data_IF_542058578851
#
_entry.id   IF_542058578851
#
_cell.length_a   1.000
_cell.length_b   1.000
_cell.length_c   1.000
_cell.angle_alpha   90.00
_cell.angle_beta   90.00
_cell.angle_gamma   90.00
#
_symmetry.space_group_name_H-M   'P 1'
#
loop_
_entity.id
_entity.type
_entity.pdbx_description
1 polymer ?
#
# COMPACT_ATOMS: atom_id res chain seq x y z
N UNK A 1 -9.24 -10.22 11.13
CA UNK A 1 -7.73 -10.16 11.20
C UNK A 1 -7.29 -11.51 11.03
N UNK A 2 -6.06 -10.58 10.04
CA UNK A 2 -5.11 -12.13 9.56
C UNK A 2 -4.41 -13.08 10.72
N UNK A 3 -4.57 -14.30 10.95
CA UNK A 3 -4.48 -15.28 11.94
C UNK A 3 -2.94 -14.72 11.63
N UNK A 4 -2.31 -15.24 10.96
CA UNK A 4 -0.81 -15.15 10.66
C UNK A 4 0.06 -13.37 10.56
N UNK A 5 -0.96 -12.50 11.42
CA UNK A 5 -0.11 -11.24 11.62
C UNK A 5 1.07 -11.50 12.64
N UNK A 6 1.96 -10.60 12.53
CA UNK A 6 2.79 -10.65 13.46
C UNK A 6 3.35 -9.01 13.68
N UNK A 7 2.80 -9.12 14.98
CA UNK A 7 3.04 -7.43 15.57
C UNK A 7 4.51 -6.79 15.65
N UNK A 8 5.33 -7.41 15.79
CA UNK A 8 6.85 -7.22 15.66
C UNK A 8 7.46 -6.92 14.30
N UNK A 9 6.97 -7.80 13.51
CA UNK A 9 7.80 -7.45 12.34
C UNK A 9 6.64 -6.90 11.36
N UNK A 10 5.66 -6.15 11.54
CA UNK A 10 4.20 -5.96 10.68
C UNK A 10 4.05 -7.05 9.57
N UNK A 11 4.26 -8.19 9.62
CA UNK A 11 4.06 -9.39 8.42
C UNK A 11 2.64 -9.43 8.61
N UNK A 12 2.55 -9.95 7.35
CA UNK A 12 0.95 -10.02 7.05
C UNK A 12 -0.27 -9.15 7.58
N UNK A 13 0.40 -7.86 8.25
CA UNK A 13 -0.88 -6.60 7.83
C UNK A 13 -1.97 -6.54 6.95
N UNK A 14 -2.51 -7.29 7.06
CA UNK A 14 -4.22 -6.92 6.22
C UNK A 14 -5.52 -7.59 6.89
N UNK A 15 -6.43 -7.52 7.28
CA UNK A 15 -8.13 -7.72 7.47
C UNK A 15 -8.62 -7.44 6.62
N UNK A 16 -9.73 -7.75 6.71
CA UNK A 16 -11.32 -7.56 6.22
C UNK A 16 -12.35 -7.20 7.12
N UNK A 17 -12.65 -6.12 6.41
CA UNK A 17 -14.16 -5.83 7.27
C UNK A 17 -15.45 -6.20 6.19
N UNK A 18 -16.43 -7.20 7.08
CA UNK A 18 -17.90 -7.52 6.19
C UNK A 18 -18.64 -6.49 6.98
N UNK A 19 -19.49 -5.84 5.55
CA UNK A 19 -19.98 -5.01 6.23
C UNK A 19 -21.33 -5.67 6.43
N UNK A 20 -22.76 -4.76 7.51
CA UNK A 20 -23.50 -5.63 7.86
C UNK A 20 -24.99 -5.04 6.88
N UNK A 21 -24.83 -4.52 5.95
CA UNK A 21 -25.86 -4.48 4.61
C UNK A 21 -24.60 -4.24 3.52
N UNK A 22 -25.07 -4.36 2.59
CA UNK A 22 -24.64 -4.36 1.51
C UNK A 22 -24.41 -2.90 0.61
N UNK A 23 -23.35 -2.63 -0.20
CA UNK A 23 -23.34 -1.51 -0.67
C UNK A 23 -24.10 -1.28 -2.15
N UNK A 24 -24.70 -0.64 -2.31
CA UNK A 24 -25.30 -0.39 -3.66
C UNK A 24 -24.19 0.65 -4.76
N UNK A 25 -23.67 -0.08 -5.64
CA UNK A 25 -22.81 0.55 -6.56
C UNK A 25 -23.13 1.67 -7.25
N UNK A 26 -22.62 2.89 -7.77
CA UNK A 26 -22.72 4.46 -7.84
C UNK A 26 -21.79 4.55 -8.59
N UNK A 27 -21.54 5.51 -9.75
CA UNK A 27 -20.69 6.01 -10.55
C UNK A 27 -19.45 6.57 -9.77
N UNK A 28 -19.78 6.58 -7.93
CA UNK A 28 -18.64 7.29 -7.41
C UNK A 28 -18.31 6.57 -5.97
N UNK A 29 -19.28 4.69 -6.11
CA UNK A 29 -19.13 4.14 -5.24
C UNK A 29 -18.77 2.39 -5.79
N UNK A 30 -17.07 2.78 -6.11
CA UNK A 30 -17.11 1.35 -7.29
C UNK A 30 -15.74 0.48 -6.55
N UNK A 31 -16.02 -1.15 -6.45
CA UNK A 31 -14.77 -2.16 -6.33
C UNK A 31 -13.29 -1.83 -6.68
N UNK A 32 -12.44 -2.50 -6.27
CA UNK A 32 -11.21 -1.89 -6.67
C UNK A 32 -10.65 -3.38 -7.45
N UNK A 33 -10.46 -3.68 -8.41
CA UNK A 33 -10.10 -4.84 -8.90
C UNK A 33 -8.59 -5.47 -7.96
N UNK A 34 -8.71 -6.89 -7.81
CA UNK A 34 -7.99 -8.26 -7.07
C UNK A 34 -6.59 -8.55 -7.91
N UNK A 35 -5.47 -8.31 -7.62
CA UNK A 35 -4.36 -9.06 -8.23
C UNK A 35 -4.73 -10.70 -8.47
N UNK A 36 -4.58 -11.36 -10.20
CA UNK A 36 -4.62 -12.35 -10.16
C UNK A 36 -3.69 -13.52 -10.03
N UNK A 37 -2.71 -12.76 -10.50
CA UNK A 37 -1.59 -13.23 -9.98
C UNK A 37 0.01 -12.05 -9.92
N UNK A 38 0.88 -12.73 -9.50
CA UNK A 38 2.61 -12.06 -8.95
C UNK A 38 2.49 -11.15 -10.70
N UNK A 39 2.12 -9.83 -10.71
CA UNK A 39 2.53 -9.74 -12.30
C UNK A 39 3.81 -8.85 -12.14
N UNK A 40 4.69 -9.09 -11.18
CA UNK A 40 6.12 -8.16 -11.44
C UNK A 40 6.24 -6.73 -11.26
N UNK A 41 5.31 -6.38 -10.35
CA UNK A 41 5.16 -4.72 -10.39
C UNK A 41 6.18 -4.15 -10.21
N UNK A 42 6.59 -3.00 -11.30
CA UNK A 42 8.05 -2.29 -11.64
C UNK A 42 7.25 -0.78 -11.81
N UNK A 43 8.35 0.09 -12.34
CA UNK A 43 7.87 1.49 -12.57
C UNK A 43 7.69 1.15 -14.02
N UNK A 44 7.37 0.15 -14.56
CA UNK A 44 6.69 0.22 -16.08
C UNK A 44 5.54 0.45 -15.83
N UNK A 45 4.53 0.11 -14.50
CA UNK A 45 3.24 0.60 -14.42
C UNK A 45 3.03 1.56 -13.89
N UNK A 46 1.78 2.72 -14.22
CA UNK A 46 1.27 3.65 -13.65
C UNK A 46 0.72 2.99 -12.05
N UNK A 47 1.05 3.56 -11.33
CA UNK A 47 0.88 3.32 -9.46
C UNK A 47 0.91 4.30 -9.06
N UNK A 48 -0.35 4.54 -8.12
CA UNK A 48 -0.56 5.65 -7.32
C UNK A 48 -1.24 5.17 -6.42
N UNK A 49 -1.29 6.22 -5.03
CA UNK A 49 -1.66 5.95 -3.84
C UNK A 49 -2.72 7.18 -3.31
N UNK A 50 -3.63 7.01 -2.28
CA UNK A 50 -4.82 8.11 -2.62
C UNK A 50 -4.81 7.86 -0.82
N UNK A 51 -5.56 8.99 -0.18
CA UNK A 51 -5.54 8.83 0.86
C UNK A 51 -6.18 10.39 1.79
N UNK A 52 -6.38 10.24 3.27
CA UNK A 52 -6.78 11.67 3.73
C UNK A 52 -5.86 11.98 4.68
N UNK A 53 -4.69 11.24 4.90
CA UNK A 53 -4.18 11.58 5.39
C UNK A 53 -2.81 12.94 6.02
N UNK A 54 -1.90 12.87 6.97
CA UNK A 54 -1.08 14.16 6.77
C UNK A 54 -0.45 14.69 5.83
N UNK A 55 -0.22 15.72 4.99
CA UNK A 55 0.58 16.19 4.13
C UNK A 55 1.86 16.35 4.12
N UNK A 56 2.43 16.72 5.72
CA UNK A 56 3.24 16.89 6.45
C UNK A 56 3.06 16.97 8.47
N UNK A 57 3.99 16.86 8.81
CA UNK A 57 4.06 16.83 10.11
C UNK A 57 3.04 17.72 10.96
N UNK A 58 2.84 19.02 10.28
CA UNK A 58 1.57 19.98 11.22
C UNK A 58 -0.03 19.95 10.43
N UNK A 59 0.33 19.32 8.95
CA UNK A 59 -0.87 19.56 7.61
C UNK A 59 -1.79 18.19 7.83
N UNK A 60 -2.93 18.24 8.59
CA UNK A 60 -4.27 17.23 7.80
C UNK A 60 -4.58 17.47 6.56
N UNK A 61 -5.11 16.69 5.36
CA UNK A 61 -5.64 16.65 4.31
C UNK A 61 -6.64 17.14 4.59
N UNK A 62 -7.56 17.84 3.82
CA UNK A 62 -8.72 18.66 3.81
C UNK A 62 -9.65 17.66 2.72
N UNK A 63 -9.36 17.15 1.71
CA UNK A 63 -9.56 16.32 0.28
C UNK A 63 -8.79 15.29 0.35
N UNK A 64 -9.33 14.55 -0.71
CA UNK A 64 -8.77 13.00 -0.93
C UNK A 64 -7.61 13.52 -2.07
N UNK A 65 -5.94 13.33 -1.37
CA UNK A 65 -5.22 13.17 -2.50
C UNK A 65 -4.58 11.79 -2.98
N UNK A 66 -4.08 12.12 -4.50
CA UNK A 66 -3.63 11.02 -5.02
C UNK A 66 -2.33 11.11 -5.55
N UNK A 67 -1.55 10.48 -5.63
CA UNK A 67 0.02 10.60 -5.52
C UNK A 67 0.28 9.57 -6.70
N UNK A 68 1.33 10.07 -7.56
CA UNK A 68 2.20 8.62 -8.48
C UNK A 68 3.32 8.27 -7.59
N UNK A 69 3.30 6.74 -7.70
CA UNK A 69 4.75 6.06 -7.30
C UNK A 69 5.57 5.61 -7.92
N UNK A 70 6.74 5.69 -7.22
CA UNK A 70 7.83 4.56 -7.44
C UNK A 70 8.19 3.40 -7.02
N UNK A 71 7.67 2.41 -6.75
CA UNK A 71 8.56 0.81 -6.82
C UNK A 71 9.57 0.71 -6.92
N UNK A 72 10.27 0.42 -5.68
CA UNK A 72 11.53 0.11 -5.19
C UNK A 72 11.78 -1.66 -5.07
N UNK A 73 13.16 -2.34 -5.66
CA UNK A 73 13.49 -3.16 -5.08
C UNK A 73 13.64 -3.86 -4.00
N UNK A 74 13.60 -4.38 -3.91
CA UNK A 74 13.58 -4.85 -2.09
C UNK A 74 15.15 -4.50 -1.31
N UNK A 75 16.27 -5.07 -1.97
CA UNK A 75 17.24 -4.18 -1.59
C UNK A 75 17.53 -2.98 -1.68
N UNK A 76 17.18 -2.01 -2.22
CA UNK A 76 17.09 -0.56 -2.27
C UNK A 76 16.18 0.05 -0.96
N UNK A 77 15.37 -0.67 -1.15
CA UNK A 77 14.50 -0.31 0.41
C UNK A 77 15.05 -0.99 1.54
N UNK A 78 15.23 -2.05 1.77
CA UNK A 78 16.28 -2.21 3.37
C UNK A 78 17.32 -1.59 3.10
N UNK A 79 18.41 -0.78 2.33
CA UNK A 79 19.10 0.31 2.31
C UNK A 79 18.55 1.73 2.99
N UNK A 80 17.73 2.02 2.31
CA UNK A 80 17.34 3.19 2.86
C UNK A 80 15.85 3.44 4.14
N UNK A 81 15.55 1.94 4.69
CA UNK A 81 14.78 1.91 6.07
C UNK A 81 15.67 1.15 7.28
N UNK A 82 15.74 1.90 8.00
CA UNK A 82 16.05 1.47 9.23
C UNK A 82 15.22 0.53 10.45
N UNK A 83 15.21 -0.54 10.60
CA UNK A 83 16.15 -1.19 10.42
C UNK A 83 16.24 -2.22 8.76
N UNK A 84 17.35 -2.36 8.53
CA UNK A 84 17.38 -2.74 7.01
C UNK A 84 16.83 -4.21 6.83
N UNK A 85 15.54 -4.90 8.05
CA UNK A 85 16.29 -6.27 7.50
C UNK A 85 14.57 -6.43 7.87
N UNK A 86 13.69 -5.56 7.51
CA UNK A 86 12.25 -5.70 7.92
C UNK A 86 11.50 -6.21 6.34
N UNK A 87 11.91 -5.92 5.54
CA UNK A 87 11.63 -6.40 4.40
C UNK A 87 11.83 -7.69 3.73
N UNK A 88 12.78 -8.79 4.90
CA UNK A 88 13.41 -10.20 4.35
C UNK A 88 11.96 -11.01 4.18
N UNK A 89 10.42 -10.57 4.28
CA UNK A 89 9.72 -11.46 3.59
C UNK A 89 9.17 -11.24 2.41
N UNK A 90 8.18 -12.01 1.90
CA UNK A 90 8.12 -11.90 0.36
C UNK A 90 6.53 -10.84 0.17
N UNK A 91 5.94 -10.74 1.68
CA UNK A 91 4.48 -10.50 1.62
C UNK A 91 4.45 -8.94 2.09
N UNK A 92 5.46 -8.21 0.97
CA UNK A 92 5.89 -6.68 1.29
C UNK A 92 6.31 -5.99 0.00
N UNK A 93 5.71 -5.13 -0.19
CA UNK A 93 6.32 -3.90 -1.44
C UNK A 93 6.34 -2.25 -0.51
N UNK A 94 7.77 -2.01 -1.60
CA UNK A 94 8.13 -0.39 -1.13
C UNK A 94 7.86 0.16 -2.28
N UNK A 95 7.23 1.95 -2.02
CA UNK A 95 7.66 3.15 -2.63
C UNK A 95 7.96 4.10 -1.97
N UNK A 96 8.38 5.06 -2.83
CA UNK A 96 9.16 6.03 -2.22
C UNK A 96 9.73 6.84 -3.35
N UNK A 97 10.82 7.64 -2.89
CA UNK A 97 11.10 8.84 -3.84
C UNK A 97 12.89 8.09 -4.18
N UNK A 98 12.59 7.89 -5.93
CA UNK A 98 14.14 8.19 -6.23
C UNK A 98 13.63 9.62 -6.90
N UNK A 99 14.18 10.68 -6.26
CA UNK A 99 14.74 12.04 -6.87
C UNK A 99 13.36 12.98 -7.39
N UNK A 100 12.27 12.94 -7.07
CA UNK A 100 10.61 13.83 -7.32
C UNK A 100 9.89 14.23 -6.23
N UNK A 101 9.53 15.06 -5.77
CA UNK A 101 8.89 15.93 -4.97
C UNK A 101 7.49 14.76 -4.79
N UNK A 102 7.26 13.83 -4.92
CA UNK A 102 6.23 13.12 -5.07
C UNK A 102 6.09 13.08 -3.78
N UNK A 103 4.60 12.94 -2.88
CA UNK A 103 4.24 12.81 -1.82
C UNK A 103 4.31 11.18 -1.16
N UNK A 104 4.56 10.85 0.28
CA UNK A 104 4.71 9.38 0.39
C UNK A 104 3.02 9.37 1.09
N UNK A 105 2.59 8.29 1.57
CA UNK A 105 1.37 7.86 2.44
C UNK A 105 2.41 8.17 4.01
N UNK A 106 1.44 9.13 4.61
CA UNK A 106 1.52 9.25 5.93
C UNK A 106 0.86 8.86 7.20
N UNK A 107 0.70 9.65 8.21
CA UNK A 107 -0.48 9.34 9.48
C UNK A 107 -1.69 10.21 9.10
N UNK A 108 -2.39 8.45 9.03
CA UNK A 108 -3.83 8.80 8.61
C UNK A 108 -3.74 7.47 7.69
N UNK A 109 -3.09 7.21 6.54
CA UNK A 109 -3.31 6.52 5.42
C UNK A 109 -3.00 5.25 5.67
N UNK A 110 -3.17 4.99 6.53
CA UNK A 110 -2.74 3.16 7.09
C UNK A 110 -3.75 2.73 6.80
N UNK A 111 -3.59 1.59 6.27
CA UNK A 111 -4.55 0.48 5.21
C UNK A 111 -5.02 1.01 3.95
N UNK A 112 -4.45 2.11 3.72
CA UNK A 112 -5.03 3.18 2.45
C UNK A 112 -3.98 1.86 1.37
N UNK A 113 -4.74 2.52 -0.02
CA UNK A 113 -4.96 1.71 -0.99
C UNK A 113 -3.33 2.10 -1.72
N UNK A 114 -2.46 1.62 -2.28
CA UNK A 114 -1.35 1.51 -3.35
C UNK A 114 -2.16 0.46 -4.66
N UNK A 115 -2.50 1.54 -5.58
CA UNK A 115 -2.86 0.65 -7.15
C UNK A 115 -1.99 0.67 -8.51
N UNK A 116 -2.38 0.02 -8.97
CA UNK A 116 -1.59 0.11 -10.16
C UNK A 116 -2.33 -0.12 -11.39
N UNK A 117 -2.18 0.57 -12.56
CA UNK A 117 -3.43 0.18 -13.73
C UNK A 117 -2.37 -0.89 -14.51
N UNK A 118 -3.31 -1.91 -14.72
CA UNK A 118 -3.38 -3.24 -15.33
C UNK A 118 -3.98 -3.54 -16.31
N UNK A 119 -3.46 -3.87 -17.48
CA UNK A 119 -4.69 -4.02 -18.45
C UNK A 119 -6.15 -3.41 -18.54
N UNK A 120 -5.47 -2.07 -18.83
CA UNK A 120 -6.48 -1.02 -18.06
C UNK A 120 -7.64 -1.00 -17.31
N UNK A 121 -7.20 -1.27 -16.09
CA UNK A 121 -7.96 -1.61 -14.95
C UNK A 121 -7.14 -1.21 -13.59
N UNK A 122 -7.32 -0.65 -12.62
CA UNK A 122 -6.80 -0.46 -11.68
C UNK A 122 -7.15 -2.03 -10.97
N UNK A 123 -5.77 -1.93 -10.08
CA UNK A 123 -5.76 -2.99 -9.15
C UNK A 123 -4.79 -2.81 -7.71
N UNK A 124 -5.59 -3.09 -6.59
CA UNK A 124 -5.06 -3.04 -5.47
C UNK A 124 -4.35 -3.98 -5.51
N UNK A 125 -2.62 -3.35 -5.57
CA UNK A 125 -1.35 -3.43 -5.06
C UNK A 125 -0.90 -4.08 -3.73
N UNK A 126 -0.97 -3.18 -3.21
CA UNK A 126 -0.60 -2.97 -2.02
C UNK A 126 -1.47 -2.33 -0.59
N UNK A 127 -1.67 -2.53 0.94
CA UNK A 127 -1.92 -2.04 1.73
C UNK A 127 -1.23 -0.94 2.10
N UNK A 128 -1.20 0.15 2.86
CA UNK A 128 -0.40 1.51 3.71
C UNK A 128 -0.11 0.25 4.89
N UNK A 129 1.28 -0.02 5.33
CA UNK A 129 1.70 -0.74 6.68
C UNK A 129 2.39 0.34 7.61
N UNK A 130 3.61 0.60 6.99
CA UNK A 130 4.40 1.23 8.40
C UNK A 130 5.52 2.19 7.11
N UNK A 131 5.64 3.15 8.18
CA UNK A 131 6.75 4.38 7.25
C UNK A 131 7.66 4.67 8.43
N UNK A 132 8.86 5.55 7.77
CA UNK A 132 9.40 6.51 8.82
C UNK A 132 8.18 7.45 9.78
N UNK A 133 8.59 7.75 11.00
CA UNK A 133 7.59 8.49 11.40
C UNK A 133 7.94 10.03 10.78
N UNK A 134 6.99 11.00 11.30
CA UNK A 134 7.02 12.34 10.86
C UNK A 134 6.71 12.97 9.45
N UNK A 135 6.44 11.97 8.62
CA UNK A 135 6.05 12.10 6.97
C UNK A 135 7.23 12.10 6.74
N UNK A 136 8.56 11.98 6.96
CA UNK A 136 9.91 11.92 6.39
C UNK A 136 9.90 11.69 5.22
N UNK A 137 10.00 12.00 4.21
CA UNK A 137 9.80 12.01 2.31
C UNK A 137 11.20 10.74 2.05
N UNK A 138 10.80 9.79 2.67
CA UNK A 138 12.10 8.62 2.05
C UNK A 138 11.30 7.38 0.94
N UNK A 139 10.32 6.81 2.30
CA UNK A 139 9.66 5.25 1.42
C UNK A 139 8.47 4.77 2.73
N UNK A 140 7.72 4.12 2.10
CA UNK A 140 6.62 3.43 2.65
C UNK A 140 6.42 1.91 2.64
N UNK A 141 6.08 1.46 3.37
CA UNK A 141 6.07 0.07 2.98
C UNK A 141 4.76 -0.34 3.11
N UNK A 142 4.23 -1.06 2.26
CA UNK A 142 2.62 -1.72 1.96
C UNK A 142 2.96 -3.23 2.01
N UNK A 143 1.63 -4.02 2.27
CA UNK A 143 1.36 -5.49 2.35
C UNK A 143 0.97 -5.39 1.14
N UNK A 144 1.42 -6.91 0.47
CA UNK A 144 1.57 -7.08 -0.67
C UNK A 144 0.35 -8.13 -0.70
N UNK A 145 -0.42 -7.33 -1.53
CA UNK A 145 -1.98 -8.22 -1.08
C UNK A 145 -2.06 -9.29 -2.18
N UNK A 146 -1.44 -9.54 -3.15
CA UNK A 146 -1.32 -11.18 -3.81
C UNK A 146 -0.67 -11.87 -3.11
N UNK A 147 -0.16 -11.83 -2.24
CA UNK A 147 1.07 -12.51 -1.23
C UNK A 147 -0.23 -13.25 -0.39
N UNK A 148 -1.04 -12.52 -0.36
CA UNK A 148 -2.01 -12.77 1.05
C UNK A 148 -3.24 -13.51 0.10
N UNK A 149 -3.46 -13.23 -0.65
CA UNK A 149 -5.14 -13.71 -1.77
C UNK A 149 -5.59 -14.97 -0.95
N UNK A 150 -4.63 -15.89 -0.80
CA UNK A 150 -4.77 -17.54 -0.41
C UNK A 150 -5.88 -17.33 0.96
N UNK A 151 -6.21 -16.15 1.79
CA UNK A 151 -6.77 -16.05 2.63
C UNK A 151 -7.89 -16.22 2.49
N UNK A 152 -8.42 -15.27 1.38
CA UNK A 152 -9.70 -15.15 1.00
C UNK A 152 -10.43 -16.35 0.69
N UNK A 153 -9.35 -17.31 -0.31
CA UNK A 153 -9.85 -18.71 -1.06
C UNK A 153 -10.43 -19.59 -0.29
N UNK A 154 -10.22 -19.33 1.01
CA UNK A 154 -10.49 -20.63 1.97
C UNK A 154 -11.31 -20.58 2.82
N UNK A 155 -12.22 -19.31 2.23
CA UNK A 155 -13.26 -18.71 3.27
C UNK A 155 -14.71 -19.16 3.03
#
# INVERSE_FOLDING_TARGET
MNKNYRRVSLQDDIAVLKLIKEIEFTPDILPICLPERDYGITNKYECEISGYGCLDSETVARFLYRVKQQMFEKDECNKEMFPSTLLKYPGMICVGKSKSEQGIACTGDSGGPLHCKINNRWRLIGLASWGYRGCIKKMSVYTRVYHLLYIYRTG
#
